data_IF_973850081801
#
_entry.id   IF_973850081801
#
_cell.length_a   1.000
_cell.length_b   1.000
_cell.length_c   1.000
_cell.angle_alpha   90.00
_cell.angle_beta   90.00
_cell.angle_gamma   90.00
#
_symmetry.space_group_name_H-M   'P 1'
#
loop_
_entity.id
_entity.type
_entity.pdbx_description
1 polymer ?
#
# COMPACT_ATOMS: atom_id res chain seq x y z
N UNK A 1 -48.49 16.84 1.75
CA UNK A 1 -47.28 17.27 1.28
C UNK A 1 -45.43 16.76 2.05
N UNK A 2 -45.43 15.29 1.58
CA UNK A 2 -44.28 14.77 2.56
C UNK A 2 -43.31 15.51 2.09
N UNK A 3 -42.56 16.32 3.16
CA UNK A 3 -40.74 16.42 3.22
C UNK A 3 -40.19 15.44 3.14
N UNK A 4 -39.73 15.18 1.74
CA UNK A 4 -38.32 14.51 1.20
C UNK A 4 -37.15 14.79 2.47
N UNK A 5 -36.87 14.00 3.52
CA UNK A 5 -35.43 13.84 3.84
C UNK A 5 -34.71 13.38 2.80
N UNK A 6 -34.09 14.47 2.26
CA UNK A 6 -32.65 13.62 1.51
C UNK A 6 -32.01 13.18 2.99
N UNK A 7 -31.80 11.86 2.88
CA UNK A 7 -31.18 11.46 3.71
C UNK A 7 -29.59 11.23 2.66
N UNK A 8 -29.09 12.19 3.30
CA UNK A 8 -27.60 12.08 2.87
C UNK A 8 -26.64 11.31 3.33
N UNK A 9 -26.62 9.73 2.22
CA UNK A 9 -26.09 8.94 2.69
C UNK A 9 -24.48 9.43 3.27
N UNK A 10 -24.03 9.18 4.89
CA UNK A 10 -22.98 9.45 4.77
C UNK A 10 -21.33 9.18 4.11
N UNK A 11 -21.04 10.14 3.76
CA UNK A 11 -19.48 10.13 2.71
C UNK A 11 -19.57 8.15 3.03
N UNK A 12 -18.24 8.09 2.27
CA UNK A 12 -18.00 6.87 2.28
C UNK A 12 -17.06 6.60 3.47
N UNK A 13 -17.73 6.04 4.69
CA UNK A 13 -16.65 6.62 5.82
C UNK A 13 -15.09 5.50 5.89
N UNK A 14 -14.46 6.05 5.56
CA UNK A 14 -13.22 6.43 6.20
C UNK A 14 -12.46 4.99 6.80
N UNK A 15 -12.20 4.27 5.61
CA UNK A 15 -11.35 2.73 5.88
C UNK A 15 -9.96 3.54 5.48
N UNK A 16 -9.52 4.22 4.84
CA UNK A 16 -8.12 4.82 4.76
C UNK A 16 -7.02 5.06 5.78
N UNK A 17 -8.01 5.84 6.81
CA UNK A 17 -6.95 6.62 7.86
C UNK A 17 -5.80 5.29 8.19
N UNK A 18 -7.11 4.05 8.91
CA UNK A 18 -6.05 3.01 9.97
C UNK A 18 -5.27 2.03 8.54
N UNK A 19 -5.76 2.04 7.44
CA UNK A 19 -4.18 1.20 6.42
C UNK A 19 -3.26 2.20 6.36
N UNK A 20 -3.57 3.59 6.61
CA UNK A 20 -2.14 5.05 6.47
C UNK A 20 -1.41 4.86 7.79
N UNK A 21 -2.08 4.55 8.64
CA UNK A 21 -1.54 4.45 9.80
C UNK A 21 -0.37 3.12 10.16
N UNK A 22 -1.31 1.80 9.73
CA UNK A 22 -0.18 0.59 9.92
C UNK A 22 0.74 0.57 8.66
N UNK A 23 0.73 1.20 6.84
CA UNK A 23 1.32 1.07 6.02
C UNK A 23 2.67 1.94 6.41
N UNK A 24 2.36 3.45 7.06
CA UNK A 24 3.30 4.19 7.06
C UNK A 24 4.39 3.56 8.68
N UNK A 25 3.58 2.60 9.35
CA UNK A 25 4.51 1.84 10.55
C UNK A 25 5.51 0.98 10.56
N UNK A 26 4.85 -0.23 8.99
CA UNK A 26 5.83 -0.95 8.51
C UNK A 26 7.00 0.00 7.85
N UNK A 27 6.61 0.80 7.02
CA UNK A 27 7.57 1.37 6.01
C UNK A 27 8.67 2.43 6.85
N UNK A 28 8.12 2.65 7.87
CA UNK A 28 9.35 3.31 8.58
C UNK A 28 10.12 2.29 9.20
N UNK A 29 9.54 1.10 9.82
CA UNK A 29 10.90 0.12 10.30
C UNK A 29 10.89 -0.93 9.09
N UNK A 30 10.98 -1.04 8.23
CA UNK A 30 11.76 -1.00 6.54
C UNK A 30 12.51 -0.51 6.35
N UNK A 31 12.53 1.01 6.14
CA UNK A 31 13.36 2.23 6.44
C UNK A 31 14.62 1.88 6.74
N UNK A 32 14.50 2.15 8.19
CA UNK A 32 15.21 1.94 8.85
C UNK A 32 16.20 0.62 9.26
N UNK A 33 15.44 -0.32 9.17
CA UNK A 33 16.29 -1.76 8.86
C UNK A 33 17.15 -1.59 7.75
N UNK A 34 16.47 -1.06 6.72
CA UNK A 34 17.46 -1.28 5.24
C UNK A 34 18.50 -0.09 5.01
N UNK A 35 18.38 0.85 6.19
CA UNK A 35 19.20 1.95 6.40
C UNK A 35 20.43 1.30 6.97
N UNK A 36 20.32 0.22 8.19
CA UNK A 36 20.99 -0.15 9.15
C UNK A 36 22.24 -1.20 8.48
N UNK A 37 21.32 -1.74 7.63
CA UNK A 37 21.64 -3.07 6.69
C UNK A 37 22.80 -2.30 5.37
N UNK A 38 22.70 -1.53 5.55
CA UNK A 38 23.48 -0.72 3.55
C UNK A 38 24.87 -1.57 3.78
N UNK A 39 24.97 -2.09 2.76
CA UNK A 39 26.10 -2.98 2.48
C UNK A 39 27.48 -1.80 2.38
N UNK A 40 28.32 -1.91 2.61
CA UNK A 40 29.46 -0.81 2.48
C UNK A 40 29.87 -0.82 0.83
N UNK A 41 29.63 -1.54 0.04
CA UNK A 41 29.69 -1.63 -1.08
C UNK A 41 28.74 -0.55 -2.35
N UNK A 42 29.13 0.31 -3.04
CA UNK A 42 28.61 1.57 -4.13
C UNK A 42 27.14 0.81 -4.50
N UNK A 43 26.07 0.77 -3.97
CA UNK A 43 24.68 0.57 -4.59
C UNK A 43 24.82 1.43 -6.12
N UNK A 44 23.74 0.85 -6.86
CA UNK A 44 23.59 1.80 -8.09
C UNK A 44 22.80 2.87 -7.67
N UNK A 45 23.07 3.86 -7.72
CA UNK A 45 21.94 5.06 -7.14
C UNK A 45 21.12 5.12 -8.28
N UNK A 46 19.62 4.86 -7.80
CA UNK A 46 18.45 4.78 -8.47
C UNK A 46 18.00 5.98 -8.55
N UNK A 47 16.94 6.46 -9.79
CA UNK A 47 15.93 7.84 -9.47
C UNK A 47 15.36 8.20 -8.20
N UNK A 48 15.18 7.01 -7.59
CA UNK A 48 14.26 7.11 -6.44
C UNK A 48 15.13 7.41 -4.94
N UNK A 49 16.58 7.65 -5.51
CA UNK A 49 17.46 7.99 -3.82
C UNK A 49 17.30 9.72 -3.83
N UNK A 50 16.84 10.05 -2.45
CA UNK A 50 16.86 11.23 -2.46
C UNK A 50 18.32 12.05 -1.80
N UNK A 51 18.21 13.59 -2.54
CA UNK A 51 19.45 13.87 -2.05
C UNK A 51 19.98 13.95 -0.36
N UNK A 52 19.14 13.93 0.51
CA UNK A 52 18.46 13.85 1.65
C UNK A 52 17.88 13.49 2.43
N UNK A 53 18.07 12.66 3.72
CA UNK A 53 16.52 12.48 4.28
C UNK A 53 15.57 13.56 4.81
N UNK A 54 14.54 12.95 4.40
CA UNK A 54 12.98 13.89 3.96
C UNK A 54 13.03 14.31 5.73
N UNK A 55 12.88 15.72 5.97
CA UNK A 55 11.99 15.82 7.63
C UNK A 55 10.71 15.26 7.91
N UNK A 56 9.97 15.13 6.75
CA UNK A 56 8.77 14.71 6.87
C UNK A 56 8.51 13.25 6.99
N UNK A 57 7.90 12.88 7.78
CA UNK A 57 7.26 12.05 8.27
C UNK A 57 7.17 10.79 7.45
N UNK A 58 7.09 9.52 7.63
CA UNK A 58 6.17 8.49 6.15
C UNK A 58 5.01 8.31 6.73
N UNK A 59 4.00 8.51 7.87
CA UNK A 59 2.77 9.23 7.65
C UNK A 59 2.22 9.99 7.10
N UNK A 60 2.94 11.34 7.65
CA UNK A 60 2.64 12.66 6.96
C UNK A 60 2.34 12.72 5.21
N UNK A 61 4.03 12.02 4.92
CA UNK A 61 3.70 11.81 3.88
C UNK A 61 2.95 10.89 2.88
N UNK A 62 2.57 9.69 3.48
CA UNK A 62 1.05 9.26 3.03
C UNK A 62 -0.02 9.55 2.96
N UNK A 63 -0.34 10.92 3.97
CA UNK A 63 -1.42 10.97 4.55
C UNK A 63 -1.90 12.61 3.48
N UNK A 64 -0.71 12.80 2.68
CA UNK A 64 -0.56 14.08 1.59
C UNK A 64 -0.71 13.06 0.32
N UNK A 65 -0.51 12.19 0.12
CA UNK A 65 -0.55 11.31 -1.37
C UNK A 65 -1.93 11.18 -1.05
N UNK A 66 -2.66 10.30 0.14
CA UNK A 66 -4.01 9.91 0.00
C UNK A 66 -5.00 11.41 -0.36
N UNK A 67 -4.72 12.67 0.36
CA UNK A 67 -5.45 14.26 -0.18
C UNK A 67 -5.03 14.56 -1.78
N UNK A 68 -4.08 14.28 -1.73
CA UNK A 68 -3.35 15.15 -3.11
C UNK A 68 -3.35 14.21 -4.41
N UNK A 69 -3.91 14.19 -5.59
CA UNK A 69 -3.68 13.04 -6.92
C UNK A 69 -2.90 14.02 -7.56
N UNK A 70 -2.62 14.96 -7.74
CA UNK A 70 -2.19 15.90 -8.92
C UNK A 70 -0.83 16.13 -9.00
N UNK A 71 -0.21 15.33 -10.09
CA UNK A 71 1.36 14.96 -10.52
C UNK A 71 2.22 17.04 -10.24
N UNK A 72 1.12 17.94 -10.32
CA UNK A 72 2.51 19.38 -10.33
C UNK A 72 2.19 19.73 -8.85
N UNK A 73 1.49 19.24 -8.28
CA UNK A 73 1.46 19.27 -6.74
C UNK A 73 2.40 17.98 -6.26
N UNK A 74 2.91 17.29 -6.62
CA UNK A 74 3.74 16.08 -6.59
C UNK A 74 4.91 16.76 -6.62
N UNK A 75 4.96 17.40 -7.83
CA UNK A 75 6.32 17.40 -8.21
C UNK A 75 6.93 18.63 -7.35
N UNK A 76 6.03 20.10 -6.94
CA UNK A 76 6.40 21.18 -6.33
C UNK A 76 6.55 20.49 -4.80
N UNK A 77 5.92 19.47 -4.43
CA UNK A 77 6.77 18.72 -3.08
C UNK A 77 7.92 18.15 -2.97
N UNK A 78 8.05 16.93 -4.29
CA UNK A 78 8.94 16.68 -4.51
C UNK A 78 10.57 17.36 -4.63
N UNK A 79 10.38 18.55 -5.07
CA UNK A 79 11.46 19.74 -5.25
C UNK A 79 11.91 19.12 -7.16
N UNK A 80 10.53 18.53 -7.78
CA UNK A 80 11.08 18.04 -9.01
C UNK A 80 10.64 18.86 -10.35
N UNK A 81 10.65 18.97 -11.72
CA UNK A 81 9.79 19.53 -12.21
C UNK A 81 8.35 18.59 -12.42
N UNK A 82 7.12 19.44 -12.76
CA UNK A 82 6.08 18.24 -13.21
C UNK A 82 6.23 17.44 -14.72
N UNK A 83 7.11 17.89 -15.74
CA UNK A 83 7.55 16.88 -16.76
C UNK A 83 8.97 15.68 -15.66
N UNK A 84 9.30 15.51 -14.65
CA UNK A 84 10.02 15.01 -14.48
C UNK A 84 8.99 13.68 -13.31
N UNK A 85 8.38 14.48 -13.02
CA UNK A 85 7.50 14.12 -12.30
C UNK A 85 6.53 13.04 -13.10
N UNK A 86 6.01 13.22 -14.35
CA UNK A 86 5.23 12.65 -15.22
C UNK A 86 5.77 11.53 -15.87
N UNK A 87 7.22 12.06 -16.23
CA UNK A 87 8.39 10.49 -16.84
C UNK A 87 8.65 9.55 -15.46
N UNK A 88 9.05 9.92 -14.68
CA UNK A 88 8.79 8.91 -13.62
C UNK A 88 7.21 8.05 -13.32
N UNK A 89 6.28 8.92 -13.25
CA UNK A 89 4.94 8.23 -13.63
C UNK A 89 4.83 7.58 -14.91
N UNK A 90 5.13 7.47 -15.78
CA UNK A 90 5.15 6.81 -16.86
C UNK A 90 5.62 5.17 -17.19
N UNK A 91 7.17 5.95 -16.27
CA UNK A 91 8.36 4.32 -16.17
C UNK A 91 7.79 3.72 -15.13
N UNK A 92 7.00 4.06 -13.97
CA UNK A 92 6.40 3.16 -12.72
C UNK A 92 5.21 2.27 -13.66
N UNK A 93 4.43 2.83 -14.69
CA UNK A 93 3.85 2.56 -15.18
C UNK A 93 3.93 1.57 -15.94
N UNK A 94 5.16 1.30 -16.36
CA UNK A 94 5.72 0.13 -17.50
C UNK A 94 5.88 -1.06 -16.62
N UNK A 95 6.76 -0.29 -15.49
CA UNK A 95 7.10 -1.08 -14.76
C UNK A 95 6.37 -2.29 -13.81
N UNK A 96 4.80 -1.25 -14.16
CA UNK A 96 3.71 -2.49 -13.19
C UNK A 96 2.64 -3.16 -14.79
N UNK A 97 3.58 -3.27 -15.73
CA UNK A 97 2.96 -3.65 -17.29
C UNK A 97 1.51 -3.08 -17.48
N UNK A 98 0.83 -1.61 -16.45
CA UNK A 98 -0.22 -1.34 -16.30
C UNK A 98 -1.44 -1.97 -15.55
N UNK A 99 -0.85 -3.14 -14.95
CA UNK A 99 -1.77 -4.06 -14.27
C UNK A 99 -2.04 -3.49 -12.30
N UNK A 100 -3.07 -2.03 -12.77
CA UNK A 100 -3.16 -1.12 -11.66
C UNK A 100 -4.59 -1.90 -10.89
N UNK A 101 -5.65 -2.94 -11.43
CA UNK A 101 -6.46 -3.17 -11.13
C UNK A 101 -6.44 -4.26 -9.53
N UNK A 102 -7.14 -3.51 -8.50
CA UNK A 102 -6.89 -4.31 -7.44
C UNK A 102 -8.34 -5.03 -7.37
N UNK A 103 -8.88 -6.38 -7.00
CA UNK A 103 -10.03 -6.93 -6.73
C UNK A 103 -10.02 -6.07 -5.32
N UNK A 104 -11.59 -6.16 -4.98
CA UNK A 104 -11.90 -5.70 -3.44
C UNK A 104 -11.43 -7.26 -2.48
N UNK A 105 -11.45 -8.21 -3.03
CA UNK A 105 -10.66 -9.66 -2.50
C UNK A 105 -9.51 -9.47 -1.79
N UNK A 106 -9.12 -8.83 -3.26
CA UNK A 106 -7.36 -8.92 -3.02
C UNK A 106 -6.92 -7.98 -2.00
N UNK A 107 -7.83 -6.57 -2.25
CA UNK A 107 -7.18 -5.77 -1.48
C UNK A 107 -7.78 -5.80 -0.10
N UNK A 108 -8.98 -7.12 0.63
CA UNK A 108 -9.05 -6.83 2.15
C UNK A 108 -8.29 -8.08 2.06
N UNK A 109 -7.61 -9.36 1.53
CA UNK A 109 -6.49 -9.30 2.12
C UNK A 109 -5.35 -9.45 2.59
N UNK A 110 -4.82 -8.40 1.67
CA UNK A 110 -3.82 -7.15 1.88
C UNK A 110 -3.67 -6.40 3.18
N UNK A 111 -5.07 -5.71 3.38
CA UNK A 111 -5.32 -5.13 4.46
C UNK A 111 -5.36 -6.06 5.65
N UNK A 112 -5.96 -7.53 5.80
CA UNK A 112 -5.89 -8.30 6.89
C UNK A 112 -4.25 -8.64 7.07
N UNK A 113 -3.60 -9.05 5.93
CA UNK A 113 -2.13 -9.18 5.91
C UNK A 113 -1.28 -8.30 6.76
N UNK A 114 -1.75 -6.87 6.38
CA UNK A 114 -1.01 -6.22 7.15
C UNK A 114 -1.06 -5.46 8.33
N UNK A 115 -2.30 -6.12 8.55
CA UNK A 115 -2.80 -5.67 10.35
C UNK A 115 -2.24 -6.72 11.06
N UNK A 116 -2.22 -8.04 10.38
CA UNK A 116 -1.79 -8.96 11.14
C UNK A 116 -0.40 -8.97 11.43
N UNK A 117 0.22 -8.33 10.25
CA UNK A 117 1.73 -8.30 10.62
C UNK A 117 2.47 -7.00 11.58
N UNK A 118 1.24 -6.37 11.57
CA UNK A 118 1.46 -5.37 12.86
C UNK A 118 1.13 -5.50 14.19
N UNK A 119 0.37 -7.14 14.19
CA UNK A 119 -0.19 -7.59 15.72
C UNK A 119 1.51 -8.12 15.91
N UNK A 120 1.69 -8.95 15.31
CA UNK A 120 3.04 -9.61 15.65
C UNK A 120 4.28 -8.94 15.79
N UNK A 121 4.47 -7.92 15.44
CA UNK A 121 5.33 -7.18 15.38
C UNK A 121 5.99 -7.04 16.59
N UNK A 122 6.10 -7.53 17.79
CA UNK A 122 6.71 -7.27 19.02
C UNK A 122 7.55 -8.38 19.30
N UNK A 123 8.10 -8.67 18.26
CA UNK A 123 9.67 -9.65 17.66
C UNK A 123 10.50 -9.01 16.21
N UNK A 124 11.51 -9.61 16.45
CA UNK A 124 12.58 -8.89 14.73
C UNK A 124 12.18 -9.36 13.92
N UNK A 125 12.01 -8.64 13.09
CA UNK A 125 11.28 -9.07 11.64
C UNK A 125 12.19 -9.97 10.79
N UNK A 126 11.98 -11.07 10.64
CA UNK A 126 12.44 -11.99 9.72
C UNK A 126 12.07 -11.43 7.77
N UNK A 127 12.30 -10.87 7.42
CA UNK A 127 11.91 -9.80 5.99
C UNK A 127 12.28 -11.16 5.27
N UNK A 128 12.46 -12.14 5.67
CA UNK A 128 13.09 -13.52 4.53
C UNK A 128 11.74 -14.34 4.03
N UNK A 129 10.80 -14.50 5.24
CA UNK A 129 9.28 -15.38 4.35
C UNK A 129 8.84 -14.63 3.74
N UNK A 130 8.93 -14.85 2.04
CA UNK A 130 7.39 -14.60 1.59
C UNK A 130 5.98 -15.09 2.30
N UNK A 131 5.36 -13.95 2.34
CA UNK A 131 3.98 -14.48 3.18
C UNK A 131 3.56 -15.95 2.20
N UNK A 132 3.96 -17.03 2.71
CA UNK A 132 3.11 -18.25 2.46
C UNK A 132 1.43 -17.63 2.96
N UNK A 133 0.70 -17.22 2.23
CA UNK A 133 -0.84 -16.43 2.13
C UNK A 133 -1.80 -17.80 2.57
N UNK A 134 -1.82 -17.33 3.92
CA UNK A 134 -2.51 -18.48 4.66
C UNK A 134 -3.57 -17.13 5.60
N UNK A 135 -4.12 -16.36 5.25
CA UNK A 135 -5.28 -15.43 5.68
C UNK A 135 -6.07 -15.54 4.45
N UNK A 136 -7.79 -16.23 4.95
CA UNK A 136 -9.10 -15.75 4.71
C UNK A 136 -9.19 -17.03 2.95
N UNK A 137 -9.26 -18.56 3.33
CA UNK A 137 -10.09 -19.15 2.75
C UNK A 137 -11.30 -19.65 3.65
N UNK A 138 -12.39 -19.02 3.87
CA UNK A 138 -13.71 -19.46 4.46
C UNK A 138 -15.02 -19.01 3.43
N UNK A 139 -14.55 -20.61 2.52
CA UNK A 139 -15.91 -20.79 1.36
C UNK A 139 -15.18 -21.99 2.14
N UNK A 140 -16.35 -22.63 2.67
CA UNK A 140 -17.05 -24.05 3.23
C UNK A 140 -17.73 -24.44 2.08
N UNK A 141 -17.22 -25.16 0.65
CA UNK A 141 -18.57 -26.14 0.12
C UNK A 141 -18.04 -27.47 0.19
N UNK A 142 -18.81 -28.18 0.71
CA UNK A 142 -19.15 -29.65 1.95
C UNK A 142 -19.06 -30.52 0.68
N UNK A 143 -18.50 -31.81 0.59
CA UNK A 143 -18.25 -33.22 -0.13
C UNK A 143 -19.68 -33.25 0.08
N UNK A 144 -20.12 -33.20 -1.28
CA UNK A 144 -20.71 -34.53 -1.71
C UNK A 144 -21.10 -35.49 -3.05
N UNK A 145 -20.08 -36.57 -2.80
CA UNK A 145 -19.83 -37.49 -4.00
C UNK A 145 -21.01 -38.10 -4.42
N UNK A 146 -21.81 -37.81 -5.98
CA UNK A 146 -22.24 -39.29 -6.48
C UNK A 146 -21.69 -39.19 -8.05
N UNK A 147 -21.31 -40.07 -8.41
CA UNK A 147 -21.19 -40.57 -9.68
C UNK A 147 -22.72 -40.95 -10.44
N UNK A 148 -22.61 -40.78 -11.48
CA UNK A 148 -23.39 -41.04 -12.25
C UNK A 148 -22.97 -41.69 -13.83
N UNK A 149 -22.56 -43.05 -14.39
CA UNK A 149 -23.22 -42.98 -15.47
C UNK A 149 -23.86 -43.18 -15.86
N UNK A 150 -24.25 -42.98 -17.07
CA UNK A 150 -25.55 -43.59 -18.28
C UNK A 150 -24.23 -43.38 -19.63
#
# INVERSE_FOLDING_TARGET
MGDNLEHENPPPQVIMPRVITLLSSLLHRVAESNDLNRPFDAQKVSVFHGLARPTISIQSYLERIFKYYNNAYYAKVGGISTREMNLLEVDFLFGLGFQLNVTPNTFHTYCCCLQTEMLQLGSPLNIVRTPKLHCCSSEDETTHQQQLAV
#
